data_IF_382118184933
#
_entry.id   IF_382118184933
#
_cell.length_a   1.000
_cell.length_b   1.000
_cell.length_c   1.000
_cell.angle_alpha   90.00
_cell.angle_beta   90.00
_cell.angle_gamma   90.00
#
_symmetry.space_group_name_H-M   'P 1'
#
loop_
_entity.id
_entity.type
_entity.pdbx_description
1 polymer ?
#
# COMPACT_ATOMS: atom_id res chain seq x y z
N UNK A 1 -16.05 64.68 -0.02
CA UNK A 1 -15.96 63.12 -0.31
C UNK A 1 -15.77 62.41 1.57
N UNK A 2 -16.33 61.30 0.76
CA UNK A 2 -17.28 60.58 2.24
C UNK A 2 -14.85 60.37 2.57
N UNK A 3 -14.88 60.45 3.93
CA UNK A 3 -13.66 60.49 4.65
C UNK A 3 -13.94 58.86 4.87
N UNK A 4 -12.79 57.99 4.87
CA UNK A 4 -12.27 57.23 4.99
C UNK A 4 -12.09 56.71 6.29
N UNK A 5 -13.46 55.72 7.15
CA UNK A 5 -12.97 55.32 8.30
C UNK A 5 -12.37 54.07 8.61
N UNK A 6 -11.27 54.58 9.32
CA UNK A 6 -10.49 53.02 9.10
C UNK A 6 -10.97 52.26 10.30
N UNK A 7 -11.49 52.30 11.32
CA UNK A 7 -11.75 51.54 12.77
C UNK A 7 -13.08 51.09 12.04
N UNK A 8 -13.83 51.21 11.25
CA UNK A 8 -15.16 50.68 10.45
C UNK A 8 -14.58 49.99 9.41
N UNK A 9 -13.57 50.08 8.73
CA UNK A 9 -13.21 48.80 7.92
C UNK A 9 -12.41 47.93 8.40
N UNK A 10 -11.47 48.15 9.55
CA UNK A 10 -10.88 47.22 10.24
C UNK A 10 -11.63 46.10 11.02
N UNK A 11 -12.94 46.35 11.32
CA UNK A 11 -13.72 45.73 11.96
C UNK A 11 -14.68 44.61 10.95
N UNK A 12 -15.06 45.47 9.89
CA UNK A 12 -15.67 44.91 8.95
C UNK A 12 -15.07 44.08 8.35
N UNK A 13 -13.81 44.24 7.66
CA UNK A 13 -13.15 43.22 7.10
C UNK A 13 -12.11 42.25 7.75
N UNK A 14 -12.24 42.18 8.90
CA UNK A 14 -11.99 41.11 10.36
C UNK A 14 -13.32 40.35 10.35
N UNK A 15 -14.11 41.24 10.19
CA UNK A 15 -15.76 39.91 10.42
C UNK A 15 -15.99 39.05 9.28
N UNK A 16 -15.98 39.65 7.99
CA UNK A 16 -15.89 39.46 6.47
C UNK A 16 -15.12 37.85 6.52
N UNK A 17 -13.88 38.30 6.61
CA UNK A 17 -12.84 37.21 6.67
C UNK A 17 -13.09 36.04 7.85
N UNK A 18 -13.70 36.56 8.48
CA UNK A 18 -13.90 35.12 9.61
C UNK A 18 -15.29 34.31 9.14
N UNK A 19 -16.15 34.79 8.48
CA UNK A 19 -17.12 33.73 7.49
C UNK A 19 -16.76 32.93 6.64
N UNK A 20 -15.68 33.79 5.77
CA UNK A 20 -15.40 32.90 4.81
C UNK A 20 -14.26 31.44 5.40
N UNK A 21 -13.06 32.54 6.56
CA UNK A 21 -12.68 31.57 7.15
C UNK A 21 -13.29 30.11 7.53
N UNK A 22 -14.46 30.73 8.46
CA UNK A 22 -15.07 29.65 8.79
C UNK A 22 -15.96 28.35 7.54
N UNK A 23 -16.67 29.09 6.89
CA UNK A 23 -17.05 28.13 5.73
C UNK A 23 -15.50 27.31 5.40
N UNK A 24 -14.95 27.77 4.95
CA UNK A 24 -13.74 27.16 4.06
C UNK A 24 -13.05 25.87 4.82
N UNK A 25 -12.92 26.12 6.01
CA UNK A 25 -12.27 25.34 7.68
C UNK A 25 -13.49 23.90 7.42
N UNK A 26 -14.77 24.52 7.74
CA UNK A 26 -15.55 23.52 7.48
C UNK A 26 -15.77 22.51 6.31
N UNK A 27 -15.69 23.36 5.37
CA UNK A 27 -15.13 22.63 3.72
C UNK A 27 -14.11 21.64 3.67
N UNK A 28 -12.78 22.27 4.19
CA UNK A 28 -11.57 21.51 4.52
C UNK A 28 -11.33 20.41 5.46
N UNK A 29 -12.34 20.41 6.42
CA UNK A 29 -12.13 19.33 7.31
C UNK A 29 -13.41 18.22 7.06
N UNK A 30 -14.40 18.82 6.06
CA UNK A 30 -15.47 17.22 6.04
C UNK A 30 -15.51 16.71 4.52
N UNK A 31 -14.39 17.45 3.55
CA UNK A 31 -14.62 16.83 2.22
C UNK A 31 -13.13 16.82 1.59
N UNK A 32 -13.30 16.23 0.04
CA UNK A 32 -12.06 15.92 -0.28
C UNK A 32 -11.69 17.03 -0.92
N UNK A 33 -10.17 16.92 -0.68
CA UNK A 33 -9.01 17.90 -0.79
C UNK A 33 -9.39 18.71 -2.14
N UNK A 34 -9.91 20.00 -1.87
CA UNK A 34 -9.86 21.06 -3.06
C UNK A 34 -9.07 22.08 -2.73
N UNK A 35 -8.17 22.03 -4.05
CA UNK A 35 -6.92 22.88 -3.95
C UNK A 35 -7.64 24.53 -4.25
N UNK A 36 -8.87 24.54 -5.14
CA UNK A 36 -9.22 26.20 -4.76
C UNK A 36 -10.07 26.53 -3.79
N UNK A 37 -10.06 26.00 -2.64
CA UNK A 37 -10.76 25.78 -1.34
C UNK A 37 -10.04 26.45 0.12
N UNK A 38 -8.79 25.18 -0.72
CA UNK A 38 -7.35 25.40 0.03
C UNK A 38 -7.01 26.64 -0.44
N UNK A 39 -6.33 27.18 -1.40
CA UNK A 39 -6.55 28.69 -1.73
C UNK A 39 -6.84 29.91 -1.23
N UNK A 40 -8.21 29.70 -1.33
CA UNK A 40 -9.29 31.08 -1.18
C UNK A 40 -8.96 31.02 0.49
N UNK A 41 -8.83 29.90 1.32
CA UNK A 41 -8.74 30.22 2.51
C UNK A 41 -7.28 30.71 3.00
N UNK A 42 -6.20 30.29 2.19
CA UNK A 42 -5.28 30.67 2.78
C UNK A 42 -4.87 32.15 2.70
N UNK A 43 -5.29 33.03 1.50
CA UNK A 43 -5.27 34.13 1.03
C UNK A 43 -6.51 35.21 1.97
N UNK A 44 -7.46 34.40 2.68
CA UNK A 44 -8.05 34.99 2.78
C UNK A 44 -7.91 35.29 4.43
N UNK A 45 -7.22 34.24 4.99
CA UNK A 45 -6.07 33.84 6.12
C UNK A 45 -5.24 34.79 6.34
N UNK A 46 -4.58 34.72 5.34
CA UNK A 46 -2.84 35.65 5.50
C UNK A 46 -3.67 37.39 5.18
N UNK A 47 -4.48 37.90 4.39
CA UNK A 47 -5.64 39.10 4.58
C UNK A 47 -5.52 39.03 6.04
N UNK A 48 -6.58 38.39 6.45
CA UNK A 48 -7.01 38.51 8.26
C UNK A 48 -5.62 38.66 8.89
N UNK A 49 -4.71 38.06 8.71
CA UNK A 49 -3.35 38.24 9.78
C UNK A 49 -2.50 39.81 9.42
N UNK A 50 -2.85 40.47 7.99
CA UNK A 50 -2.29 41.46 7.95
C UNK A 50 -3.27 42.41 8.57
N UNK A 51 -4.96 42.97 8.61
CA UNK A 51 -5.94 43.71 9.13
C UNK A 51 -5.86 42.97 10.44
N UNK A 52 -5.34 42.11 10.97
CA UNK A 52 -5.66 41.28 12.71
C UNK A 52 -4.23 42.18 13.15
N UNK A 53 -2.68 42.34 12.84
CA UNK A 53 -1.58 43.06 12.88
C UNK A 53 -1.86 44.82 13.19
N UNK A 54 -2.83 45.31 12.02
CA UNK A 54 -3.08 46.42 12.00
C UNK A 54 -4.15 47.29 12.59
N UNK A 55 -5.10 45.90 13.16
CA UNK A 55 -5.98 46.31 14.50
C UNK A 55 -4.76 46.32 15.90
N UNK A 56 -4.34 45.46 15.77
CA UNK A 56 -3.50 45.37 17.27
C UNK A 56 -2.57 46.68 17.47
N UNK A 57 -1.70 47.60 16.54
CA UNK A 57 -0.84 48.57 16.31
C UNK A 57 -1.76 49.87 17.01
N UNK A 58 -3.30 49.51 16.13
CA UNK A 58 -4.19 50.97 16.80
C UNK A 58 -4.73 50.20 17.83
N UNK A 59 -4.99 49.11 18.70
CA UNK A 59 -5.24 49.25 19.81
C UNK A 59 -4.70 49.00 20.92
N UNK A 60 -2.81 49.22 20.68
CA UNK A 60 -2.02 48.38 21.47
C UNK A 60 -1.76 48.75 22.76
N UNK A 61 -2.98 49.97 23.37
CA UNK A 61 -2.68 50.38 24.92
C UNK A 61 -3.72 49.42 25.49
N UNK A 62 -4.97 49.01 25.23
CA UNK A 62 -5.54 47.87 25.76
C UNK A 62 -5.02 46.33 25.97
N UNK A 63 -4.39 46.36 24.97
CA UNK A 63 -4.05 44.67 24.56
C UNK A 63 -3.25 44.46 25.56
N UNK A 64 -1.81 45.80 25.81
CA UNK A 64 -1.08 45.49 27.18
C UNK A 64 -1.65 45.80 28.37
N UNK A 65 -2.83 46.08 28.62
CA UNK A 65 -3.38 45.98 29.98
C UNK A 65 -4.02 44.80 30.07
N UNK A 66 -4.21 43.45 29.21
CA UNK A 66 -4.77 42.23 29.95
C UNK A 66 -3.21 41.56 29.66
N UNK A 67 -2.45 41.65 29.11
CA UNK A 67 -1.12 40.73 28.99
C UNK A 67 -0.65 41.35 30.49
N UNK A 68 -0.84 41.53 31.09
CA UNK A 68 0.01 42.43 32.40
C UNK A 68 -0.89 41.89 33.74
N UNK A 69 -0.25 40.79 34.38
CA UNK A 69 -0.80 39.64 35.44
C UNK A 69 -0.89 40.62 36.73
N UNK A 70 -0.18 41.88 36.89
CA UNK A 70 0.01 42.70 38.32
C UNK A 70 -1.06 43.54 38.27
N UNK A 71 -1.96 43.88 37.32
CA UNK A 71 -2.72 44.94 37.06
C UNK A 71 -4.22 44.60 37.87
N UNK A 72 -4.77 44.76 38.70
CA UNK A 72 -6.51 44.52 39.57
C UNK A 72 -7.37 45.35 38.46
N UNK A 73 -8.14 44.58 37.69
CA UNK A 73 -9.33 44.91 37.16
C UNK A 73 -10.48 44.59 38.16
N UNK A 74 -11.27 45.87 38.53
CA UNK A 74 -12.43 45.92 39.58
C UNK A 74 -12.08 45.28 40.81
N UNK A 75 -10.49 45.36 41.42
CA UNK A 75 -10.18 44.91 42.24
C UNK A 75 -9.83 43.07 42.35
N UNK A 76 -9.62 43.12 41.13
CA UNK A 76 -9.45 41.19 41.23
C UNK A 76 -8.71 41.30 39.67
N UNK A 77 -7.73 39.96 40.15
CA UNK A 77 -6.88 39.86 39.01
C UNK A 77 -7.41 39.06 37.53
N UNK A 78 -6.82 39.42 36.91
CA UNK A 78 -7.64 38.81 35.94
C UNK A 78 -6.73 36.97 35.45
N UNK A 79 -7.77 35.92 35.63
CA UNK A 79 -7.14 35.16 35.25
C UNK A 79 -7.31 34.81 33.67
N UNK A 80 -8.09 35.45 32.58
CA UNK A 80 -8.36 35.14 31.03
C UNK A 80 -7.06 34.69 30.26
N UNK A 81 -5.95 35.41 30.91
CA UNK A 81 -4.60 35.20 30.13
C UNK A 81 -3.78 33.76 30.59
N UNK A 82 -4.05 33.42 32.06
CA UNK A 82 -3.06 31.85 31.95
C UNK A 82 -4.25 30.50 31.57
N UNK A 83 -5.88 31.01 31.32
CA UNK A 83 -6.66 30.18 30.64
C UNK A 83 -6.64 30.50 28.79
N UNK A 84 -5.76 31.58 28.57
CA UNK A 84 -5.77 31.36 27.49
C UNK A 84 -4.56 31.00 26.66
N UNK A 85 -3.42 30.83 27.91
CA UNK A 85 -2.22 30.17 27.48
C UNK A 85 -2.49 28.67 27.58
N UNK A 86 -3.21 28.10 28.73
CA UNK A 86 -3.40 26.87 28.92
C UNK A 86 -3.97 26.16 27.80
N UNK A 87 -5.09 26.97 27.15
CA UNK A 87 -5.95 26.33 26.07
C UNK A 87 -5.25 26.61 24.77
N UNK A 88 -4.42 27.05 24.63
CA UNK A 88 -3.39 27.33 23.08
C UNK A 88 -2.42 26.11 23.74
N UNK A 89 -1.90 26.03 24.62
CA UNK A 89 -0.55 24.75 24.56
C UNK A 89 -1.70 23.72 24.50
N UNK A 90 -2.86 23.46 25.39
CA UNK A 90 -3.65 22.21 25.29
C UNK A 90 -3.95 22.16 23.71
N UNK A 91 -4.18 22.83 22.79
CA UNK A 91 -4.73 22.93 21.26
C UNK A 91 -3.60 22.58 20.30
N UNK A 92 -2.30 22.82 20.59
CA UNK A 92 -1.19 22.83 20.10
C UNK A 92 -0.21 21.11 20.33
N UNK A 93 -0.71 21.05 21.86
CA UNK A 93 0.00 19.76 22.33
C UNK A 93 -1.05 18.22 22.00
N UNK A 94 -2.38 18.62 22.32
CA UNK A 94 -2.81 17.22 22.25
C UNK A 94 -3.14 16.29 20.89
N UNK A 95 -2.90 17.37 19.87
CA UNK A 95 -2.52 16.55 18.54
C UNK A 95 -1.33 15.65 18.51
N UNK A 96 -0.26 16.34 18.87
CA UNK A 96 0.88 15.62 18.85
C UNK A 96 1.30 14.64 19.57
N UNK A 97 0.54 14.35 21.06
CA UNK A 97 0.11 13.43 22.28
C UNK A 97 -0.58 12.36 21.96
N UNK A 98 -1.35 12.87 20.64
CA UNK A 98 -3.09 12.11 20.58
C UNK A 98 -3.56 12.07 21.85
N UNK A 99 -4.04 13.10 22.35
CA UNK A 99 -5.34 13.52 23.75
C UNK A 99 -6.27 13.63 23.24
N UNK A 100 -7.53 13.01 23.93
CA UNK A 100 -8.87 13.52 23.45
C UNK A 100 -9.44 14.91 24.14
N UNK A 101 -9.90 15.34 23.26
CA UNK A 101 -10.86 14.76 22.09
C UNK A 101 -10.28 15.36 20.75
N UNK A 102 -8.66 15.93 20.51
CA UNK A 102 -8.34 15.80 19.25
C UNK A 102 -8.11 14.86 18.41
N UNK A 103 -8.14 13.60 18.65
CA UNK A 103 -7.85 12.53 18.06
C UNK A 103 -9.12 11.91 18.11
N UNK A 104 -10.47 12.26 18.66
CA UNK A 104 -11.57 12.08 18.44
C UNK A 104 -12.07 13.32 17.18
N UNK A 105 -12.01 14.33 17.31
CA UNK A 105 -11.96 14.98 16.18
C UNK A 105 -11.65 15.19 15.00
N UNK A 106 -10.06 14.45 14.83
CA UNK A 106 -9.38 14.45 13.52
C UNK A 106 -9.95 12.87 13.20
N UNK A 107 -10.13 11.76 13.74
CA UNK A 107 -10.87 10.98 13.33
C UNK A 107 -12.23 10.78 12.98
N UNK A 108 -13.20 11.87 13.21
CA UNK A 108 -14.56 12.21 12.39
C UNK A 108 -14.11 12.72 11.65
N UNK A 109 -13.37 13.78 11.25
CA UNK A 109 -13.31 14.49 9.93
C UNK A 109 -12.58 13.58 9.08
N UNK A 110 -12.11 12.37 9.12
CA UNK A 110 -11.30 11.35 8.73
C UNK A 110 -12.47 10.70 7.89
N UNK A 111 -13.79 10.22 8.78
CA UNK A 111 -14.70 9.62 8.32
C UNK A 111 -15.61 10.07 7.58
N UNK A 112 -15.72 11.16 7.36
CA UNK A 112 -16.54 12.17 6.95
C UNK A 112 -16.09 12.43 5.16
N UNK A 113 -14.44 12.67 5.49
CA UNK A 113 -13.87 12.45 4.16
C UNK A 113 -13.84 11.29 3.36
N UNK A 114 -14.24 10.19 3.93
CA UNK A 114 -13.84 8.68 3.49
C UNK A 114 -15.34 8.22 2.67
N UNK A 115 -16.51 8.90 3.40
CA UNK A 115 -17.74 8.69 3.07
C UNK A 115 -17.73 9.64 1.76
N UNK A 116 -17.31 10.79 1.90
CA UNK A 116 -17.19 11.76 0.17
C UNK A 116 -16.61 11.51 -0.36
N UNK A 117 -15.44 10.65 -0.43
CA UNK A 117 -14.28 9.82 -1.19
C UNK A 117 -15.66 8.78 -2.21
N UNK A 118 -16.21 8.01 -1.21
CA UNK A 118 -16.77 6.50 -1.49
C UNK A 118 -18.13 6.98 -2.15
N UNK A 119 -18.61 7.78 -1.99
CA UNK A 119 -19.88 8.86 -2.35
C UNK A 119 -19.47 9.43 -4.05
N UNK A 120 -18.23 10.18 -4.09
CA UNK A 120 -17.54 10.24 -5.56
C UNK A 120 -17.38 9.47 -6.52
N UNK A 121 -16.79 7.92 -5.88
CA UNK A 121 -16.70 6.74 -6.73
C UNK A 121 -17.37 6.10 -7.25
N UNK A 122 -19.04 6.26 -6.21
CA UNK A 122 -20.09 5.47 -6.83
C UNK A 122 -20.64 6.32 -7.61
N UNK A 123 -20.86 7.56 -7.65
CA UNK A 123 -21.30 8.58 -8.65
C UNK A 123 -20.73 8.78 -10.06
N UNK A 124 -19.25 7.79 -10.68
CA UNK A 124 -18.71 7.58 -11.06
C UNK A 124 -17.78 9.21 -11.23
N UNK A 125 -17.22 9.96 -10.29
CA UNK A 125 -16.01 10.81 -10.15
C UNK A 125 -14.71 10.00 -10.79
N UNK A 126 -13.80 10.60 -10.99
CA UNK A 126 -12.63 10.21 -11.45
C UNK A 126 -11.53 9.26 -10.62
N UNK A 127 -11.26 8.12 -10.80
CA UNK A 127 -10.64 7.79 -9.94
C UNK A 127 -9.45 7.68 -9.92
N UNK A 128 -8.90 8.42 -8.94
CA UNK A 128 -7.27 8.81 -8.55
C UNK A 128 -6.42 7.36 -8.26
N UNK A 129 -6.20 7.15 -9.07
CA UNK A 129 -5.41 6.03 -9.10
C UNK A 129 -3.75 6.41 -8.77
N UNK A 130 -3.11 6.15 -7.41
CA UNK A 130 -1.68 5.91 -6.89
C UNK A 130 -0.91 5.24 -7.28
N UNK A 131 0.42 5.03 -7.88
CA UNK A 131 1.75 4.68 -8.22
C UNK A 131 2.43 4.17 -7.48
N UNK A 132 3.32 3.67 -7.03
CA UNK A 132 4.31 3.78 -6.40
C UNK A 132 5.59 2.84 -7.23
N UNK A 133 6.27 3.84 -7.69
CA UNK A 133 7.67 3.77 -8.57
C UNK A 133 9.36 3.52 -7.62
N UNK A 134 9.45 1.94 -8.53
CA UNK A 134 10.78 1.91 -7.79
C UNK A 134 11.60 1.71 -9.04
N UNK A 135 12.82 1.85 -9.23
CA UNK A 135 14.12 1.77 -9.65
C UNK A 135 14.96 1.28 -9.55
N UNK A 136 15.49 -0.21 -9.91
CA UNK A 136 16.93 -0.67 -9.09
C UNK A 136 17.79 -0.70 -10.95
N UNK A 137 19.12 -0.12 -10.45
CA UNK A 137 20.53 0.02 -11.41
C UNK A 137 21.55 -0.41 -10.84
N UNK A 138 22.07 -2.17 -11.16
CA UNK A 138 23.07 -2.46 -9.73
C UNK A 138 24.09 -1.54 -10.99
N UNK A 139 25.40 -1.57 -9.99
CA UNK A 139 26.69 -0.76 -10.02
C UNK A 139 27.44 -1.84 -11.61
N UNK A 140 27.51 -0.91 -12.75
CA UNK A 140 27.94 -1.43 -13.88
C UNK A 140 27.22 -2.16 -15.06
N UNK A 141 26.04 -2.07 -14.73
CA UNK A 141 24.67 -2.75 -15.57
C UNK A 141 25.12 -1.84 -16.76
N UNK A 142 25.10 -2.34 -17.98
CA UNK A 142 25.04 -1.59 -19.16
C UNK A 142 23.27 -2.26 -20.13
N UNK A 143 23.18 -3.01 -19.83
CA UNK A 143 21.42 -3.62 -20.67
C UNK A 143 20.68 -2.42 -20.54
N UNK A 144 19.78 -2.99 -21.14
CA UNK A 144 18.68 -1.98 -21.89
C UNK A 144 17.40 -2.51 -20.33
N UNK A 145 16.38 -1.19 -19.68
CA UNK A 145 16.20 -1.39 -18.92
C UNK A 145 14.61 -1.88 -18.68
N UNK A 146 13.88 -3.18 -18.30
CA UNK A 146 12.36 -3.70 -17.97
C UNK A 146 12.16 -2.87 -17.28
N UNK A 147 10.81 -2.34 -17.78
CA UNK A 147 9.56 -1.70 -16.45
C UNK A 147 8.50 -2.27 -16.84
N UNK A 148 8.12 -2.60 -15.83
CA UNK A 148 6.96 -3.09 -15.33
C UNK A 148 5.92 -2.62 -14.61
N UNK A 149 4.58 -1.93 -15.51
CA UNK A 149 3.51 -1.29 -14.69
C UNK A 149 2.36 -2.51 -13.84
N UNK A 150 2.42 -2.52 -12.79
CA UNK A 150 1.41 -3.76 -12.45
C UNK A 150 0.05 -2.40 -11.59
N UNK A 151 -1.01 -3.08 -11.97
CA UNK A 151 -2.01 -2.61 -11.61
C UNK A 151 -2.72 -3.40 -10.72
N UNK A 152 -3.05 -3.40 -9.62
CA UNK A 152 -3.63 -4.36 -8.47
C UNK A 152 -5.37 -4.63 -8.50
N UNK A 153 -5.26 -6.18 -8.60
CA UNK A 153 -6.76 -6.31 -8.31
C UNK A 153 -7.29 -6.02 -6.91
N UNK A 154 -8.63 -5.97 -6.84
CA UNK A 154 -9.45 -6.21 -5.43
C UNK A 154 -8.63 -7.20 -4.42
N UNK A 155 -8.02 -8.38 -4.45
CA UNK A 155 -7.88 -9.36 -3.32
C UNK A 155 -6.35 -9.05 -3.58
N UNK A 156 -5.48 -8.26 -4.25
CA UNK A 156 -4.21 -8.25 -3.89
C UNK A 156 -3.43 -7.66 -2.37
N UNK A 157 -3.27 -8.54 -1.46
CA UNK A 157 -3.18 -8.80 0.01
C UNK A 157 -2.32 -9.40 0.33
N UNK A 158 -0.54 -8.83 0.53
CA UNK A 158 0.34 -9.70 1.32
C UNK A 158 0.82 -10.32 0.05
N UNK A 159 0.54 -10.46 -1.05
CA UNK A 159 1.44 -11.48 -1.95
C UNK A 159 2.33 -11.78 -2.27
N UNK A 160 2.87 -13.24 -2.49
CA UNK A 160 4.21 -13.63 -2.86
C UNK A 160 4.49 -13.62 -4.53
N UNK A 161 5.52 -12.81 -5.20
CA UNK A 161 5.70 -13.34 -6.32
C UNK A 161 7.22 -13.08 -6.95
N UNK A 162 6.96 -13.52 -7.88
CA UNK A 162 8.63 -12.60 -8.56
C UNK A 162 8.33 -12.89 -10.34
N UNK A 163 9.41 -11.95 -10.69
CA UNK A 163 9.39 -11.73 -12.09
C UNK A 163 10.64 -12.16 -12.85
N UNK A 164 10.69 -13.53 -13.82
CA UNK A 164 11.91 -13.09 -14.54
C UNK A 164 11.86 -13.13 -15.83
N UNK A 165 13.21 -13.62 -16.41
CA UNK A 165 13.14 -13.69 -17.69
C UNK A 165 13.87 -15.00 -18.42
N UNK A 166 12.91 -15.60 -19.49
CA UNK A 166 13.40 -17.20 -20.05
C UNK A 166 13.52 -16.78 -21.67
N UNK A 167 13.84 -17.71 -22.02
CA UNK A 167 14.50 -17.74 -24.02
C UNK A 167 13.31 -17.76 -23.89
N UNK A 168 12.49 -17.70 -25.50
CA UNK A 168 11.56 -18.48 -26.51
C UNK A 168 11.33 -19.91 -26.34
N UNK A 169 12.87 -20.48 -26.25
CA UNK A 169 12.57 -22.49 -25.67
C UNK A 169 12.64 -22.45 -24.12
N UNK A 170 12.43 -21.73 -23.34
CA UNK A 170 11.76 -21.36 -22.17
C UNK A 170 13.05 -21.86 -21.02
N UNK A 171 14.09 -21.39 -21.11
CA UNK A 171 15.18 -21.39 -20.58
C UNK A 171 15.10 -20.43 -19.95
N UNK A 172 15.70 -20.12 -18.55
CA UNK A 172 15.71 -19.31 -17.55
C UNK A 172 16.92 -18.89 -17.68
N UNK A 173 16.61 -17.29 -17.98
CA UNK A 173 17.97 -16.15 -17.76
C UNK A 173 18.33 -15.62 -16.63
N UNK A 174 17.26 -15.07 -16.04
CA UNK A 174 17.82 -14.22 -14.52
C UNK A 174 15.89 -13.75 -13.88
N UNK A 175 16.34 -13.71 -12.68
CA UNK A 175 15.63 -12.98 -11.99
C UNK A 175 15.27 -11.37 -12.47
N UNK A 176 14.45 -11.10 -11.91
CA UNK A 176 13.80 -9.54 -12.76
C UNK A 176 13.89 -9.01 -11.07
N UNK A 177 12.62 -9.53 -10.48
CA UNK A 177 12.48 -9.39 -9.16
C UNK A 177 11.75 -10.56 -8.18
N UNK A 178 12.42 -10.55 -7.06
CA UNK A 178 11.15 -11.56 -5.97
C UNK A 178 11.24 -10.85 -4.66
N UNK A 179 10.04 -11.51 -4.30
CA UNK A 179 9.96 -10.54 -2.75
C UNK A 179 10.33 -11.16 -1.60
N UNK A 180 11.32 -10.34 -0.69
CA UNK A 180 11.86 -10.89 0.30
C UNK A 180 11.89 -11.97 0.73
N UNK A 181 10.43 -12.18 1.50
CA UNK A 181 9.91 -13.74 2.27
C UNK A 181 10.44 -14.81 1.43
N UNK A 182 10.29 -14.99 0.04
CA UNK A 182 10.81 -15.87 -1.13
C UNK A 182 12.63 -16.06 -0.82
N UNK A 183 13.11 -15.03 -1.21
CA UNK A 183 14.30 -14.81 -1.49
C UNK A 183 14.73 -15.36 -0.29
N UNK A 184 14.41 -15.03 0.84
CA UNK A 184 14.90 -15.38 2.10
C UNK A 184 14.55 -16.69 2.92
N UNK A 185 13.37 -17.13 2.44
CA UNK A 185 12.93 -18.73 3.12
C UNK A 185 12.19 -17.97 4.24
N UNK A 186 11.77 -17.10 3.93
CA UNK A 186 11.21 -16.07 5.89
C UNK A 186 9.53 -16.50 5.25
N UNK A 187 8.87 -16.77 4.28
CA UNK A 187 7.89 -17.25 3.94
C UNK A 187 7.18 -18.75 4.46
N UNK A 188 7.49 -18.28 5.57
CA UNK A 188 6.86 -19.84 6.69
C UNK A 188 5.85 -19.65 7.29
N UNK A 189 4.96 -20.53 7.44
CA UNK A 189 3.91 -20.95 8.14
C UNK A 189 3.77 -20.60 9.84
N UNK A 190 3.35 -19.77 9.91
CA UNK A 190 3.54 -19.16 11.43
C UNK A 190 1.65 -19.24 12.00
N UNK A 191 0.87 -19.77 11.93
CA UNK A 191 -0.30 -19.94 12.17
C UNK A 191 -0.74 -20.91 12.77
N UNK A 192 -1.99 -22.02 13.08
CA UNK A 192 -2.37 -22.94 13.16
C UNK A 192 -4.26 -22.94 13.05
N UNK A 193 -4.92 -23.77 12.85
CA UNK A 193 -6.60 -23.37 13.04
C UNK A 193 -6.60 -23.88 14.25
N UNK A 194 -7.89 -23.00 14.98
CA UNK A 194 -7.81 -23.11 16.12
C UNK A 194 -8.89 -24.21 16.48
N UNK A 195 -9.76 -24.23 15.44
CA UNK A 195 -10.73 -25.94 15.40
C UNK A 195 -9.92 -26.80 14.55
N UNK A 196 -9.16 -27.80 14.68
CA UNK A 196 -8.27 -28.44 13.78
C UNK A 196 -9.41 -29.44 12.89
N UNK A 197 -10.78 -29.56 13.31
CA UNK A 197 -12.00 -30.24 12.40
C UNK A 197 -12.37 -28.82 11.51
N UNK A 198 -12.11 -27.45 11.38
CA UNK A 198 -12.77 -26.86 10.87
C UNK A 198 -12.06 -26.76 8.90
N UNK A 199 -12.81 -26.94 8.04
CA UNK A 199 -12.85 -27.16 6.87
C UNK A 199 -13.08 -25.38 6.57
N UNK A 200 -11.89 -24.83 6.14
CA UNK A 200 -11.75 -23.65 5.10
C UNK A 200 -12.30 -24.23 3.43
N UNK A 201 -13.45 -23.15 2.92
CA UNK A 201 -13.95 -23.34 1.56
C UNK A 201 -14.41 -22.17 1.29
N UNK A 202 -13.47 -21.10 1.92
CA UNK A 202 -13.83 -19.68 1.06
C UNK A 202 -12.73 -18.74 1.71
N UNK A 203 -12.54 -17.36 1.14
CA UNK A 203 -11.36 -16.95 1.36
C UNK A 203 -11.41 -16.20 2.59
N UNK A 204 -10.06 -16.37 3.61
CA UNK A 204 -9.97 -16.28 4.95
C UNK A 204 -10.24 -14.40 5.38
N UNK A 205 -9.67 -13.98 4.30
CA UNK A 205 -9.93 -12.49 4.80
C UNK A 205 -10.91 -11.29 4.32
N UNK A 206 -11.31 -11.69 2.57
CA UNK A 206 -12.21 -11.03 1.96
C UNK A 206 -13.15 -11.56 1.72
N UNK A 207 -14.38 -10.78 0.80
CA UNK A 207 -15.33 -11.69 0.75
C UNK A 207 -16.58 -11.58 1.92
N UNK A 208 -17.92 -12.00 1.29
CA UNK A 208 -19.19 -11.77 2.33
C UNK A 208 -19.49 -13.07 3.29
N UNK A 209 -18.43 -14.23 2.40
CA UNK A 209 -18.50 -15.02 3.55
C UNK A 209 -16.86 -15.23 4.21
N UNK A 210 -16.30 -15.00 4.37
CA UNK A 210 -15.07 -14.29 4.81
C UNK A 210 -14.78 -14.98 6.37
N UNK A 211 -14.26 -15.91 6.45
CA UNK A 211 -13.53 -17.21 7.76
C UNK A 211 -13.20 -16.08 8.94
N UNK A 212 -12.52 -15.32 8.73
CA UNK A 212 -11.73 -14.07 9.55
C UNK A 212 -10.49 -14.62 10.46
N UNK A 213 -10.00 -14.13 11.10
CA UNK A 213 -8.43 -14.29 11.82
C UNK A 213 -9.17 -14.59 12.94
N UNK A 214 -10.32 -14.63 13.37
CA UNK A 214 -10.08 -15.54 14.88
C UNK A 214 -10.34 -16.95 14.80
N UNK A 215 -10.44 -17.76 13.73
CA UNK A 215 -10.37 -19.11 13.30
C UNK A 215 -8.78 -19.52 13.29
N UNK A 216 -7.84 -18.89 13.54
CA UNK A 216 -6.47 -18.75 13.09
C UNK A 216 -6.00 -18.71 14.77
N UNK A 217 -4.66 -19.36 15.71
CA UNK A 217 -3.66 -19.16 16.31
C UNK A 217 -2.20 -18.92 16.19
N UNK A 218 -1.68 -17.75 16.75
CA UNK A 218 -0.61 -17.71 16.37
C UNK A 218 0.44 -18.38 16.79
N UNK A 219 1.23 -19.37 16.62
CA UNK A 219 2.10 -19.89 16.81
C UNK A 219 3.64 -19.26 17.45
N UNK A 220 4.05 -18.02 17.00
CA UNK A 220 4.94 -17.48 17.35
C UNK A 220 6.45 -17.71 16.14
N UNK A 221 7.27 -17.02 16.49
CA UNK A 221 8.37 -17.01 15.17
C UNK A 221 9.54 -17.55 15.89
N UNK A 222 9.43 -19.13 15.64
CA UNK A 222 11.09 -19.63 16.11
C UNK A 222 11.99 -19.84 14.90
N UNK A 223 12.86 -18.58 14.44
CA UNK A 223 13.82 -18.71 13.59
C UNK A 223 14.58 -20.12 12.91
N UNK A 224 14.68 -20.65 14.50
CA UNK A 224 15.54 -22.09 14.17
C UNK A 224 15.02 -23.27 13.32
N UNK A 225 13.42 -22.69 13.27
CA UNK A 225 12.84 -24.14 12.77
C UNK A 225 12.38 -23.66 11.05
N UNK A 226 12.83 -22.49 10.73
CA UNK A 226 12.33 -22.03 9.44
C UNK A 226 12.34 -22.76 8.18
N UNK A 227 13.53 -23.76 8.60
CA UNK A 227 14.25 -24.90 6.97
C UNK A 227 13.41 -26.21 7.11
N UNK A 228 12.51 -26.16 8.41
CA UNK A 228 11.56 -27.24 8.81
C UNK A 228 10.29 -26.74 8.34
N UNK A 229 9.62 -25.66 7.93
CA UNK A 229 8.82 -24.45 7.52
C UNK A 229 8.40 -24.38 5.99
N UNK A 230 9.51 -24.70 5.40
CA UNK A 230 8.96 -24.08 4.07
C UNK A 230 7.98 -24.28 3.08
N UNK A 231 7.55 -23.54 2.16
CA UNK A 231 6.32 -23.56 1.32
C UNK A 231 6.32 -23.47 0.33
N UNK A 232 6.51 -24.63 -0.92
CA UNK A 232 7.48 -25.19 -2.27
C UNK A 232 6.29 -24.96 -3.42
N UNK A 233 5.02 -24.51 -2.26
CA UNK A 233 3.86 -24.21 -3.02
C UNK A 233 3.53 -22.90 -3.60
N UNK A 234 4.36 -21.59 -2.56
CA UNK A 234 4.41 -20.16 -3.11
C UNK A 234 4.49 -20.02 -4.64
N UNK A 235 5.55 -20.59 -4.72
CA UNK A 235 5.98 -19.88 -6.34
C UNK A 235 6.61 -21.09 -7.18
N UNK A 236 5.75 -21.82 -7.40
CA UNK A 236 6.82 -23.57 -8.15
C UNK A 236 7.32 -23.45 -9.34
N UNK A 237 6.79 -22.46 -10.14
CA UNK A 237 7.08 -22.49 -11.61
C UNK A 237 8.43 -21.75 -11.31
N UNK A 238 8.68 -20.77 -10.90
CA UNK A 238 9.72 -19.68 -10.76
C UNK A 238 10.70 -20.34 -9.60
N UNK A 239 10.38 -21.34 -8.78
CA UNK A 239 11.21 -21.79 -7.88
C UNK A 239 12.21 -23.15 -8.08
N UNK A 240 11.03 -24.05 -9.19
CA UNK A 240 12.15 -25.09 -10.17
C UNK A 240 12.56 -24.29 -11.40
N UNK A 241 12.42 -23.55 -11.85
CA UNK A 241 13.59 -22.51 -12.62
C UNK A 241 14.64 -22.26 -12.37
N UNK A 242 14.46 -22.23 -10.85
CA UNK A 242 15.89 -21.45 -10.12
C UNK A 242 16.77 -22.09 -10.31
N UNK A 243 15.86 -23.75 -9.88
CA UNK A 243 17.12 -24.64 -9.54
C UNK A 243 17.73 -24.98 -8.08
N UNK A 244 17.51 -24.32 -7.21
CA UNK A 244 17.87 -24.27 -5.80
C UNK A 244 17.41 -25.24 -4.92
N UNK A 245 17.90 -26.07 -4.33
CA UNK A 245 17.25 -27.32 -4.17
C UNK A 245 17.82 -26.95 -2.21
N UNK A 246 17.25 -27.20 -1.37
CA UNK A 246 17.48 -27.32 -0.04
C UNK A 246 17.93 -28.83 0.46
N UNK A 247 18.62 -29.04 1.38
CA UNK A 247 18.58 -30.34 2.03
C UNK A 247 17.51 -30.99 1.84
N UNK A 248 16.20 -30.68 2.23
CA UNK A 248 15.34 -31.66 2.04
C UNK A 248 14.81 -31.31 1.36
N UNK A 249 14.82 -31.42 -0.08
CA UNK A 249 15.03 -31.42 -0.93
C UNK A 249 13.90 -31.06 -1.89
N UNK A 250 13.35 -29.89 -1.03
CA UNK A 250 12.41 -29.09 -1.68
C UNK A 250 13.42 -27.47 -2.91
N UNK A 251 12.68 -27.16 -3.63
CA UNK A 251 13.06 -25.99 -4.27
C UNK A 251 12.73 -25.08 -3.82
N UNK A 252 13.43 -24.37 -2.62
CA UNK A 252 13.55 -23.16 -1.81
C UNK A 252 14.70 -22.69 -1.64
N UNK A 253 14.90 -21.48 -2.20
CA UNK A 253 16.28 -21.10 -1.69
C UNK A 253 16.71 -20.68 -0.15
N UNK A 254 17.12 -21.20 0.65
CA UNK A 254 17.69 -21.16 2.13
C UNK A 254 18.85 -20.16 2.23
N UNK A 255 20.07 -19.54 1.41
CA UNK A 255 20.96 -19.11 1.64
C UNK A 255 21.04 -17.58 1.42
N UNK A 256 19.97 -16.99 1.29
CA UNK A 256 19.86 -15.87 0.81
C UNK A 256 20.81 -14.89 -0.77
N UNK A 257 20.95 -15.62 -1.48
CA UNK A 257 21.74 -15.24 -2.72
C UNK A 257 21.13 -14.35 -3.72
N UNK A 258 20.00 -14.69 -3.63
CA UNK A 258 19.12 -13.70 -4.71
C UNK A 258 18.95 -12.32 -4.05
N UNK A 259 18.95 -11.98 -2.64
CA UNK A 259 18.69 -10.94 -1.92
C UNK A 259 20.25 -10.46 -1.56
N UNK A 260 21.36 -11.06 -1.87
CA UNK A 260 23.09 -10.66 -2.30
C UNK A 260 22.54 -10.22 -3.61
N UNK A 261 22.05 -10.41 -4.87
CA UNK A 261 22.32 -10.12 -6.08
C UNK A 261 21.63 -9.38 -6.27
N UNK A 262 20.64 -8.67 -5.58
CA UNK A 262 20.14 -7.27 -5.81
C UNK A 262 18.85 -7.77 -6.18
N UNK A 263 18.38 -8.88 -6.58
CA UNK A 263 16.88 -8.79 -7.39
C UNK A 263 15.80 -9.45 -6.23
N UNK A 264 16.11 -8.76 -4.80
CA UNK A 264 14.85 -8.95 -4.09
C UNK A 264 14.75 -7.68 -3.60
N UNK A 265 13.37 -6.93 -3.02
CA UNK A 265 13.05 -6.00 -2.16
C UNK A 265 11.71 -6.30 -1.25
N UNK A 266 11.21 -4.94 -0.35
CA UNK A 266 10.00 -5.75 -0.30
C UNK A 266 8.69 -5.39 -1.08
N UNK A 267 7.95 -6.65 -0.61
CA UNK A 267 6.63 -6.51 -1.15
C UNK A 267 5.92 -5.31 -1.45
N UNK A 268 5.87 -5.36 -2.32
CA UNK A 268 4.97 -3.65 -3.28
C UNK A 268 3.77 -4.31 -3.50
N UNK A 269 2.31 -3.97 -2.11
CA UNK A 269 1.41 -4.02 -1.89
C UNK A 269 0.14 -2.97 -2.41
N UNK A 270 0.64 -2.09 -3.14
CA UNK A 270 -0.40 -1.53 -3.99
C UNK A 270 -0.18 -1.12 -5.41
N UNK A 271 -0.36 -0.74 -6.55
CA UNK A 271 -0.03 -0.44 -7.86
C UNK A 271 1.13 0.11 -7.74
N UNK A 272 2.50 -0.94 -8.92
CA UNK A 272 3.46 -0.17 -8.81
C UNK A 272 4.16 -0.10 -10.24
N UNK A 273 5.37 0.73 -10.36
CA UNK A 273 5.82 0.58 -11.76
C UNK A 273 7.21 0.32 -11.07
N UNK A 274 7.77 -0.93 -11.76
CA UNK A 274 9.23 -1.45 -11.15
C UNK A 274 10.19 -1.41 -12.51
N UNK A 275 11.48 -0.42 -12.35
CA UNK A 275 12.29 -0.74 -13.37
C UNK A 275 13.74 -1.35 -13.14
N UNK A 276 13.49 -2.18 -13.62
CA UNK A 276 15.39 -2.77 -13.95
C UNK A 276 16.16 -2.65 -14.79
N UNK A 277 16.94 -2.37 -14.66
CA UNK A 277 18.29 -2.30 -15.42
C UNK A 277 19.27 -3.31 -15.31
N UNK A 278 19.02 -4.64 -16.69
CA UNK A 278 19.97 -5.79 -17.09
C UNK A 278 21.30 -5.29 -17.07
N UNK A 279 21.68 -6.28 -16.58
CA UNK A 279 23.44 -6.45 -16.26
C UNK A 279 24.24 -6.31 -17.83
N UNK A 280 23.59 -7.05 -18.70
CA UNK A 280 24.11 -6.71 -20.54
C UNK A 280 23.23 -6.57 -21.06
N UNK A 281 23.77 -6.69 -22.66
CA UNK A 281 23.10 -6.22 -23.41
C UNK A 281 22.08 -7.52 -23.58
N UNK A 282 20.91 -7.58 -24.31
CA UNK A 282 20.21 -8.54 -24.58
C UNK A 282 19.46 -8.47 -26.31
N UNK A 283 19.58 -9.03 -27.27
CA UNK A 283 19.35 -9.42 -28.51
C UNK A 283 17.63 -10.38 -28.82
N UNK A 284 16.93 -9.74 -29.61
CA UNK A 284 16.04 -10.90 -30.20
C UNK A 284 14.66 -10.61 -28.54
N UNK A 285 13.99 -11.83 -29.01
CA UNK A 285 13.04 -12.10 -28.17
C UNK A 285 12.92 -12.84 -27.28
N UNK A 286 12.26 -12.76 -25.81
CA UNK A 286 12.39 -13.16 -24.71
C UNK A 286 10.55 -13.26 -23.98
N UNK A 287 10.62 -14.17 -23.07
CA UNK A 287 9.71 -14.08 -22.02
C UNK A 287 9.87 -13.63 -21.17
N UNK A 288 9.15 -12.41 -20.33
CA UNK A 288 9.00 -12.02 -18.90
C UNK A 288 7.52 -12.71 -18.11
N UNK A 289 8.25 -13.69 -17.50
CA UNK A 289 6.73 -13.62 -16.72
C UNK A 289 6.74 -13.31 -15.65
N UNK A 290 5.70 -13.69 -14.84
CA UNK A 290 5.31 -13.12 -13.60
C UNK A 290 4.20 -14.33 -12.51
N UNK A 291 4.78 -14.52 -11.75
CA UNK A 291 4.07 -15.68 -10.91
C UNK A 291 3.58 -15.09 -9.86
N UNK A 292 2.71 -15.48 -9.12
CA UNK A 292 1.84 -14.58 -7.93
C UNK A 292 1.00 -15.95 -7.25
N UNK A 293 1.09 -16.07 -5.48
CA UNK A 293 0.60 -16.23 -5.13
C UNK A 293 -0.16 -15.56 -4.07
N UNK A 294 -1.59 -16.08 -3.24
CA UNK A 294 -2.11 -15.22 -1.86
C UNK A 294 -2.12 -16.46 -1.00
N UNK A 295 -1.97 -16.67 0.00
CA UNK A 295 -1.89 -17.56 0.83
C UNK A 295 -3.31 -17.09 1.66
N UNK A 296 -3.96 -18.36 2.16
CA UNK A 296 -5.28 -18.66 2.39
C UNK A 296 -6.43 -18.36 1.39
N UNK A 297 -6.14 -18.14 0.46
CA UNK A 297 -7.33 -17.92 -0.52
C UNK A 297 -8.19 -19.27 -1.08
N UNK A 298 -8.77 -19.51 0.19
CA UNK A 298 -9.39 -20.45 -0.04
C UNK A 298 -11.19 -20.34 -1.06
N UNK A 299 -11.18 -21.72 -1.56
CA UNK A 299 -12.26 -21.44 -2.22
C UNK A 299 -13.58 -23.07 -2.62
N UNK A 300 -14.48 -22.74 -2.90
CA UNK A 300 -15.34 -24.06 -2.91
C UNK A 300 -14.95 -25.45 -3.24
N UNK A 301 -13.65 -25.32 -4.07
CA UNK A 301 -12.82 -26.43 -4.93
C UNK A 301 -11.48 -26.83 -4.04
N UNK A 302 -10.71 -25.44 -4.11
CA UNK A 302 -9.62 -25.82 -3.08
C UNK A 302 -9.81 -25.15 -1.64
N UNK A 303 -10.60 -26.11 -1.30
CA UNK A 303 -11.17 -25.94 0.20
C UNK A 303 -9.86 -26.47 0.84
N UNK A 304 -9.70 -26.48 2.32
CA UNK A 304 -8.56 -26.93 3.16
C UNK A 304 -8.15 -28.25 3.09
N UNK A 305 -9.18 -29.05 2.83
CA UNK A 305 -9.07 -30.67 3.02
C UNK A 305 -9.38 -31.73 1.16
N UNK A 306 -8.93 -30.68 1.02
CA UNK A 306 -9.18 -30.95 -0.87
C UNK A 306 -8.60 -32.28 -1.65
N UNK A 307 -6.95 -32.06 -0.71
CA UNK A 307 -5.66 -32.75 -1.24
C UNK A 307 -5.72 -33.84 -0.03
N UNK A 308 -6.42 -34.88 0.53
CA UNK A 308 -5.76 -34.87 1.83
C UNK A 308 -4.95 -35.61 2.25
N UNK A 309 -4.49 -36.61 1.13
CA UNK A 309 -3.36 -37.55 1.33
C UNK A 309 -1.91 -36.61 0.48
N UNK A 310 -1.93 -35.51 0.45
CA UNK A 310 -1.18 -33.69 0.22
C UNK A 310 -0.43 -33.35 1.65
N UNK A 311 0.16 -33.79 2.40
CA UNK A 311 0.60 -32.76 3.74
C UNK A 311 1.40 -31.97 3.23
N UNK A 312 1.49 -30.89 2.20
CA UNK A 312 2.19 -29.95 1.95
C UNK A 312 0.37 -29.32 1.56
N UNK A 313 -0.37 -29.43 1.12
CA UNK A 313 -1.52 -28.76 0.77
C UNK A 313 -2.95 -28.65 2.15
N UNK A 314 -2.79 -29.93 2.73
CA UNK A 314 -3.99 -30.24 3.82
C UNK A 314 -3.06 -30.40 4.64
N UNK A 315 -1.77 -30.88 4.81
CA UNK A 315 -1.31 -30.08 6.49
C UNK A 315 -1.33 -28.99 7.15
N UNK A 316 -0.04 -28.53 7.19
CA UNK A 316 -0.20 -27.39 7.75
C UNK A 316 0.08 -26.43 6.72
N UNK A 317 -0.59 -26.62 5.34
CA UNK A 317 -0.80 -25.64 4.59
C UNK A 317 -1.52 -24.72 4.80
N UNK A 318 -1.91 -23.41 4.56
CA UNK A 318 -3.00 -22.43 3.89
C UNK A 318 -2.28 -22.37 2.37
N UNK A 319 -2.44 -23.20 1.88
CA UNK A 319 -1.60 -23.18 0.40
C UNK A 319 -2.95 -22.44 -0.41
N UNK A 320 -4.00 -23.41 -0.38
CA UNK A 320 -5.22 -22.62 -0.87
C UNK A 320 -5.58 -22.59 -2.23
N UNK A 321 -5.50 -21.93 -2.98
CA UNK A 321 -5.49 -21.56 -4.51
C UNK A 321 -4.52 -21.40 -4.76
N UNK A 322 -3.93 -22.35 -5.73
CA UNK A 322 -2.47 -22.35 -6.29
C UNK A 322 -1.78 -20.79 -7.43
N UNK A 323 -0.64 -20.80 -7.61
CA UNK A 323 0.11 -19.77 -7.71
C UNK A 323 -0.76 -19.57 -9.23
N UNK A 324 -0.67 -18.20 -9.77
CA UNK A 324 -1.38 -17.74 -11.03
C UNK A 324 0.03 -17.16 -12.14
N UNK A 325 0.38 -17.54 -13.37
CA UNK A 325 1.61 -17.02 -13.92
C UNK A 325 0.48 -16.45 -15.52
N UNK A 326 1.43 -15.33 -15.66
CA UNK A 326 1.63 -14.22 -16.52
C UNK A 326 2.79 -14.43 -17.45
N UNK A 327 2.52 -14.19 -18.66
CA UNK A 327 3.30 -13.93 -19.56
C UNK A 327 3.24 -13.05 -20.41
N UNK A 328 4.31 -12.03 -20.71
CA UNK A 328 4.63 -11.68 -22.33
C UNK A 328 5.85 -11.68 -22.70
N UNK A 329 5.64 -11.28 -24.40
CA UNK A 329 6.84 -11.64 -25.12
C UNK A 329 7.23 -10.29 -24.99
N UNK A 330 8.80 -9.96 -25.10
CA UNK A 330 8.99 -8.51 -25.59
C UNK A 330 10.32 -8.92 -26.34
N UNK A 331 10.61 -7.78 -27.31
CA UNK A 331 11.66 -7.42 -28.38
C UNK A 331 12.85 -7.19 -27.94
N UNK A 332 13.81 -7.37 -27.57
CA UNK A 332 15.08 -6.29 -27.30
C UNK A 332 15.54 -5.72 -28.97
N UNK A 333 15.72 -5.99 -29.72
CA UNK A 333 15.80 -5.26 -31.27
C UNK A 333 14.56 -4.06 -31.50
N UNK A 334 13.61 -4.41 -30.60
CA UNK A 334 12.56 -3.27 -30.74
C UNK A 334 12.02 -2.49 -29.79
N UNK A 335 12.67 -2.53 -28.85
CA UNK A 335 12.49 -1.01 -27.56
C UNK A 335 11.28 -0.07 -27.44
N UNK A 336 10.52 -0.13 -28.65
CA UNK A 336 9.20 0.99 -28.18
C UNK A 336 8.11 -0.05 -27.70
N UNK A 337 7.69 -0.79 -28.00
CA UNK A 337 6.49 -2.02 -27.90
C UNK A 337 6.27 -2.46 -26.28
N UNK A 338 5.09 -1.49 -26.07
CA UNK A 338 4.71 -2.02 -24.98
C UNK A 338 3.83 -3.76 -24.94
N UNK A 339 3.58 -4.19 -23.80
CA UNK A 339 3.46 -5.56 -24.10
C UNK A 339 2.64 -5.75 -22.89
N UNK A 340 1.23 -6.09 -22.93
CA UNK A 340 0.40 -6.56 -22.10
C UNK A 340 0.94 -7.83 -21.80
N UNK A 341 0.24 -8.41 -20.20
CA UNK A 341 0.80 -9.60 -19.83
C UNK A 341 -0.57 -10.22 -20.16
N UNK A 342 -0.51 -11.81 -20.32
CA UNK A 342 -1.82 -12.28 -19.93
C UNK A 342 -1.87 -13.10 -19.30
N UNK A 343 -2.25 -13.99 -18.91
CA UNK A 343 -2.67 -15.07 -17.96
C UNK A 343 -2.34 -16.57 -19.02
N UNK A 344 -1.82 -17.32 -18.30
CA UNK A 344 -1.06 -18.29 -19.11
C UNK A 344 -1.06 -20.00 -18.30
N UNK A 345 -1.31 -19.88 -16.99
CA UNK A 345 -1.37 -21.61 -16.58
C UNK A 345 -1.62 -20.84 -14.90
N UNK A 346 -1.54 -21.87 -14.23
CA UNK A 346 -1.12 -21.93 -12.62
C UNK A 346 -0.09 -23.26 -12.73
N UNK A 347 0.47 -22.58 -11.01
CA UNK A 347 1.46 -23.91 -10.60
C UNK A 347 0.62 -25.04 -9.71
N UNK A 348 1.48 -25.95 -9.59
CA UNK A 348 1.13 -27.05 -8.71
C UNK A 348 0.75 -26.20 -7.59
N UNK A 349 -0.92 -26.73 -6.86
CA UNK A 349 -1.03 -26.70 -5.94
C UNK A 349 -0.39 -26.93 -4.27
N UNK A 350 0.61 -27.43 -4.42
CA UNK A 350 1.66 -27.95 -3.62
C UNK A 350 3.11 -27.88 -3.73
N UNK A 351 3.29 -27.35 -4.87
CA UNK A 351 4.55 -27.42 -5.43
C UNK A 351 5.62 -28.68 -5.54
N UNK A 352 4.87 -29.46 -6.15
CA UNK A 352 5.39 -30.89 -5.89
C UNK A 352 6.91 -30.81 -7.28
N UNK A 353 6.19 -30.09 -8.19
CA UNK A 353 7.08 -29.89 -9.24
C UNK A 353 6.75 -27.99 -10.05
N UNK A 354 7.58 -28.12 -11.43
CA UNK A 354 7.82 -26.46 -11.35
C UNK A 354 6.37 -26.59 -13.27
N UNK A 355 5.47 -27.47 -13.19
CA UNK A 355 4.49 -27.37 -14.46
C UNK A 355 4.15 -26.23 -14.58
N UNK A 356 3.67 -25.84 -15.49
CA UNK A 356 2.55 -24.56 -15.66
C UNK A 356 1.53 -25.76 -16.27
N UNK A 357 0.38 -25.61 -15.42
CA UNK A 357 -0.85 -26.33 -15.72
C UNK A 357 -2.03 -25.02 -16.43
N UNK A 358 -2.24 -25.48 -17.79
CA UNK A 358 -3.93 -25.01 -18.47
C UNK A 358 -4.85 -24.74 -17.66
N UNK A 359 -5.31 -25.35 -17.04
CA UNK A 359 -6.84 -25.21 -16.29
C UNK A 359 -6.92 -24.28 -15.09
N UNK A 360 -7.99 -23.45 -15.24
CA UNK A 360 -8.04 -22.18 -14.70
C UNK A 360 -9.18 -22.05 -13.95
N UNK A 361 -10.55 -23.06 -14.43
CA UNK A 361 -11.59 -22.94 -14.47
C UNK A 361 -12.30 -23.62 -12.58
N UNK A 362 -11.30 -23.61 -11.35
CA UNK A 362 -11.45 -23.99 -10.72
C UNK A 362 -10.67 -22.69 -9.72
N UNK A 363 -10.47 -21.36 -10.15
CA UNK A 363 -9.79 -20.76 -10.08
C UNK A 363 -10.93 -19.34 -9.73
N UNK A 364 -10.92 -18.51 -8.64
CA UNK A 364 -11.72 -17.43 -8.49
C UNK A 364 -10.57 -15.84 -7.70
N UNK A 365 -11.09 -16.01 -6.81
CA UNK A 365 -9.94 -14.78 -6.92
C UNK A 365 -8.41 -14.33 -6.72
N UNK A 366 -7.84 -16.12 -6.95
CA UNK A 366 -6.33 -16.19 -7.24
C UNK A 366 -6.17 -15.19 -8.79
N UNK A 367 -7.39 -15.46 -9.90
CA UNK A 367 -7.00 -14.49 -10.86
C UNK A 367 -7.65 -13.03 -11.01
N UNK A 368 -8.55 -12.80 -9.79
CA UNK A 368 -8.17 -11.00 -9.40
C UNK A 368 -7.20 -10.62 -8.37
N UNK A 369 -5.82 -11.29 -8.49
CA UNK A 369 -5.19 -10.55 -7.30
C UNK A 369 -4.52 -9.28 -8.37
N UNK A 370 -4.27 -9.54 -9.40
CA UNK A 370 -3.98 -8.58 -10.75
C UNK A 370 -4.97 -8.03 -11.53
N UNK A 371 -5.41 -6.71 -11.87
CA UNK A 371 -5.93 -6.63 -12.90
C UNK A 371 -5.25 -6.17 -14.33
N UNK A 372 -4.34 -5.09 -13.80
CA UNK A 372 -3.50 -5.15 -15.34
C UNK A 372 -1.76 -5.76 -15.16
N UNK A 373 -1.18 -6.27 -16.02
CA UNK A 373 0.58 -5.77 -16.36
C UNK A 373 0.93 -5.66 -17.32
N UNK A 374 1.57 -4.34 -17.63
CA UNK A 374 2.34 -3.90 -19.17
C UNK A 374 3.70 -3.74 -17.84
N UNK A 375 4.25 -4.30 -19.50
CA UNK A 375 6.23 -4.68 -19.71
C UNK A 375 6.14 -3.69 -21.26
N UNK A 376 7.19 -2.96 -20.70
CA UNK A 376 8.32 -2.57 -21.36
C UNK A 376 10.01 -2.48 -21.53
N UNK A 377 10.36 -1.97 -22.75
CA UNK A 377 11.72 -2.62 -22.45
C UNK A 377 12.38 -0.89 -22.98
N UNK A 378 13.33 -0.09 -22.42
CA UNK A 378 14.23 0.91 -22.95
C UNK A 378 15.66 1.22 -23.00
N UNK A 379 16.17 1.77 -23.47
CA UNK A 379 17.57 1.64 -23.28
C UNK A 379 17.81 2.07 -21.89
#
# INVERSE_FOLDING_TARGET
MPSFNSRAFIGASLFCAVIVLTVTSIWLYTKQHSALIAVIHTMIGFTMLIVAIWHMVKNFKPLFFYLNPKKKFNSKYSVAMPIALCLSIYLVLSPILSLAPALQVYQFGQTLKATDKALEEESGGDKELKYIERSIKKQGAQGQTITVELKKGPYFMWPQYAFWLETIEGEFVQPLYVTSAIATNNFTNKVTARDPNQVFSSHMFMGEDAVGEDALVFLGEEPSTKDTRMRPESLPVFLHQLGVQADNGFYVPTDSKLAIDGYTGATMEDNFIYSVQLPGQLKGKYRVRFEINHSFDFNEFYSSDRFPEDPVYSGSGFSAQPSVIYQAIIDFDNAETLAQMSVVGRGHHSGQNGELYGDLENLTTALELVDRIIVSVSL
#
